data_IF_167928743975
#
_entry.id   IF_167928743975
#
_cell.length_a   1.000
_cell.length_b   1.000
_cell.length_c   1.000
_cell.angle_alpha   90.00
_cell.angle_beta   90.00
_cell.angle_gamma   90.00
#
_symmetry.space_group_name_H-M   'P 1'
#
loop_
_entity.id
_entity.type
_entity.pdbx_description
1 polymer ?
#
# COMPACT_ATOMS: atom_id res chain seq x y z
N UNK A 1 -3.77 6.90 29.16
CA UNK A 1 -4.15 5.95 28.74
C UNK A 1 -5.58 5.82 29.65
N UNK A 2 -7.05 6.10 28.88
CA UNK A 2 -8.28 5.71 29.30
C UNK A 2 -8.55 4.73 28.32
N UNK A 3 -9.39 3.54 29.04
CA UNK A 3 -10.06 2.56 27.73
C UNK A 3 -11.83 2.62 28.00
N UNK A 4 -12.08 3.28 26.71
CA UNK A 4 -13.51 2.80 26.71
C UNK A 4 -13.49 1.76 25.49
N UNK A 5 -15.19 1.15 25.64
CA UNK A 5 -15.62 0.06 25.14
C UNK A 5 -16.72 0.19 25.01
N UNK A 6 -17.38 0.02 23.83
CA UNK A 6 -19.08 -0.08 23.27
C UNK A 6 -19.38 -1.22 23.59
N UNK A 7 -20.91 -1.39 23.03
CA UNK A 7 -21.57 -2.51 22.70
C UNK A 7 -21.63 -2.92 22.05
N UNK A 8 -22.33 -4.22 21.38
CA UNK A 8 -22.80 -4.82 20.39
C UNK A 8 -24.03 -4.05 19.32
N UNK A 9 -24.26 -3.04 19.48
CA UNK A 9 -25.05 -1.79 18.71
C UNK A 9 -24.22 -0.65 18.26
N UNK A 10 -25.18 -0.41 17.27
CA UNK A 10 -24.30 1.28 16.99
C UNK A 10 -23.91 2.37 18.41
N UNK A 11 -22.79 2.52 18.37
CA UNK A 11 -22.64 3.46 19.69
C UNK A 11 -21.80 5.09 18.73
N UNK A 12 -21.35 5.89 20.07
CA UNK A 12 -20.87 6.82 19.69
C UNK A 12 -19.61 7.24 20.78
N UNK A 13 -18.43 6.83 20.35
CA UNK A 13 -17.47 7.05 21.25
C UNK A 13 -16.33 8.14 21.50
N UNK A 14 -16.55 9.12 22.41
CA UNK A 14 -15.24 10.00 22.18
C UNK A 14 -14.43 10.12 23.26
N UNK A 15 -13.02 9.73 22.80
CA UNK A 15 -11.75 10.00 23.43
C UNK A 15 -11.96 11.38 24.31
N UNK A 16 -10.78 11.75 24.55
CA UNK A 16 -10.18 12.78 25.56
C UNK A 16 -8.66 13.61 24.40
N UNK A 17 -8.29 14.52 25.50
CA UNK A 17 -7.10 15.23 24.87
C UNK A 17 -5.85 14.42 25.51
N UNK A 18 -5.72 13.22 25.80
CA UNK A 18 -4.64 12.75 25.87
C UNK A 18 -4.95 10.79 25.60
N UNK A 19 -3.92 9.92 25.31
CA UNK A 19 -4.24 8.94 24.80
C UNK A 19 -4.87 8.12 25.38
N UNK A 20 -5.91 7.34 24.31
CA UNK A 20 -7.02 6.51 24.59
C UNK A 20 -6.91 5.29 23.81
N UNK A 21 -7.72 4.39 24.56
CA UNK A 21 -8.28 3.13 23.70
C UNK A 21 -9.44 2.87 23.20
N UNK A 22 -9.91 2.84 22.13
CA UNK A 22 -11.32 3.05 21.65
C UNK A 22 -11.78 1.76 20.84
N UNK A 23 -12.89 1.03 21.64
CA UNK A 23 -13.32 -0.08 21.10
C UNK A 23 -14.93 -0.01 20.59
N UNK A 24 -15.08 -0.23 19.36
CA UNK A 24 -16.73 -0.34 19.27
C UNK A 24 -17.05 -1.98 18.98
N UNK A 25 -16.23 -2.78 19.29
CA UNK A 25 -16.94 -4.00 19.54
C UNK A 25 -17.59 -4.39 18.01
N UNK A 26 -18.87 -4.93 17.70
CA UNK A 26 -19.77 -4.86 17.05
C UNK A 26 -21.15 -3.70 16.94
N UNK A 27 -21.28 -4.00 15.68
CA UNK A 27 -22.40 -2.69 15.16
C UNK A 27 -21.52 -1.29 14.48
N UNK A 28 -22.52 -0.78 13.71
CA UNK A 28 -21.99 0.41 13.04
C UNK A 28 -21.36 1.47 13.82
N UNK A 29 -20.33 1.76 14.58
CA UNK A 29 -19.72 2.77 15.33
C UNK A 29 -19.24 3.89 15.06
N UNK A 30 -19.45 5.11 15.72
CA UNK A 30 -18.05 6.17 15.59
C UNK A 30 -18.17 6.24 16.80
N UNK A 31 -16.12 6.42 16.26
CA UNK A 31 -14.87 6.47 17.45
C UNK A 31 -14.25 8.06 17.21
N UNK A 32 -14.45 8.63 17.82
CA UNK A 32 -13.36 10.07 17.55
C UNK A 32 -12.39 9.73 18.78
N UNK A 33 -11.00 9.57 18.62
CA UNK A 33 -9.62 9.89 19.40
C UNK A 33 -10.05 11.64 20.41
N UNK A 34 -9.65 12.30 19.18
CA UNK A 34 -9.29 13.81 19.59
C UNK A 34 -7.56 13.96 19.63
N UNK A 35 -6.97 13.92 20.63
CA UNK A 35 -6.09 14.74 21.01
C UNK A 35 -5.29 13.07 21.76
N UNK A 36 -3.57 12.95 21.56
CA UNK A 36 -3.22 12.29 21.92
C UNK A 36 -3.13 11.15 21.31
N UNK A 37 -1.82 9.78 21.23
CA UNK A 37 -1.73 8.91 20.56
C UNK A 37 -2.92 8.04 21.06
N UNK A 38 -4.09 7.54 19.91
CA UNK A 38 -4.82 6.48 20.13
C UNK A 38 -4.91 5.51 19.68
N UNK A 39 -5.81 4.39 20.18
CA UNK A 39 -5.63 3.49 19.67
C UNK A 39 -7.22 3.03 19.65
N UNK A 40 -7.20 3.14 17.94
CA UNK A 40 -9.42 3.35 17.58
C UNK A 40 -9.33 1.63 16.89
N UNK A 41 -10.68 0.73 17.27
CA UNK A 41 -10.86 -0.52 16.86
C UNK A 41 -12.15 -0.30 16.85
N UNK A 42 -12.60 -0.04 15.56
CA UNK A 42 -14.20 -0.32 15.27
C UNK A 42 -14.92 -1.72 15.33
N UNK A 43 -14.13 -2.71 15.09
CA UNK A 43 -14.62 -4.20 15.06
C UNK A 43 -15.14 -4.34 14.17
N UNK A 44 -16.51 -5.56 14.54
CA UNK A 44 -17.24 -5.47 13.77
C UNK A 44 -18.28 -4.51 12.64
N UNK A 45 -18.42 -4.33 11.54
CA UNK A 45 -19.13 -3.25 10.89
C UNK A 45 -19.03 -2.91 10.09
N UNK A 46 -19.62 -1.35 9.78
CA UNK A 46 -19.04 -0.61 8.84
C UNK A 46 -18.86 0.65 9.92
N UNK A 47 -17.69 0.88 10.86
CA UNK A 47 -17.27 1.79 11.21
C UNK A 47 -16.76 3.64 10.75
N UNK A 48 -17.08 4.47 11.95
CA UNK A 48 -16.31 5.67 11.65
C UNK A 48 -15.32 5.64 12.63
N UNK A 49 -13.98 6.21 11.83
CA UNK A 49 -13.07 6.04 13.09
C UNK A 49 -12.60 7.65 12.47
N UNK A 50 -12.55 8.12 13.42
CA UNK A 50 -11.43 9.39 13.86
C UNK A 50 -9.85 9.70 14.68
N UNK A 51 -8.76 9.77 13.92
CA UNK A 51 -7.99 9.61 15.50
C UNK A 51 -7.67 11.30 15.90
N UNK A 52 -7.65 12.20 15.11
CA UNK A 52 -7.50 13.75 15.62
C UNK A 52 -5.84 13.88 15.49
N UNK A 53 -5.53 14.63 16.48
CA UNK A 53 -4.15 15.10 17.33
C UNK A 53 -3.32 14.14 17.64
N UNK A 54 -2.63 13.68 17.21
CA UNK A 54 -1.36 12.61 17.88
C UNK A 54 -1.33 12.13 16.74
N UNK A 55 -0.24 10.85 17.22
CA UNK A 55 -0.13 9.29 16.45
C UNK A 55 -0.97 8.49 16.92
N UNK A 56 -1.84 8.31 15.54
CA UNK A 56 -2.97 7.41 15.99
C UNK A 56 -2.97 5.72 14.89
N UNK A 57 -3.50 5.15 16.42
CA UNK A 57 -3.34 3.48 15.30
C UNK A 57 -4.54 2.94 14.70
N UNK A 58 -5.06 3.17 13.99
CA UNK A 58 -6.32 2.07 13.56
C UNK A 58 -6.66 0.82 12.55
N UNK A 59 -7.33 0.15 13.35
CA UNK A 59 -7.40 -1.49 13.84
C UNK A 59 -8.60 -1.14 12.38
N UNK A 60 -8.75 -1.79 11.48
CA UNK A 60 -9.90 -1.91 10.63
C UNK A 60 -9.92 -3.12 9.90
N UNK A 61 -10.99 -3.62 9.64
CA UNK A 61 -11.48 -4.71 8.89
C UNK A 61 -12.50 -4.61 7.91
N UNK A 62 -12.33 -3.16 7.32
CA UNK A 62 -13.87 -3.24 6.24
C UNK A 62 -12.94 -1.42 5.58
N UNK A 63 -12.62 -1.06 4.22
CA UNK A 63 -11.64 -0.45 3.86
C UNK A 63 -12.21 1.07 3.67
N UNK A 64 -13.47 1.06 4.35
CA UNK A 64 -14.60 2.28 4.27
C UNK A 64 -14.29 3.50 5.55
N UNK A 65 -13.75 2.03 6.86
CA UNK A 65 -13.57 2.61 8.47
C UNK A 65 -13.14 3.99 8.76
N UNK A 66 -12.10 4.56 8.12
CA UNK A 66 -11.25 5.72 7.98
C UNK A 66 -12.21 7.18 7.68
N UNK A 67 -12.32 7.89 8.12
CA UNK A 67 -12.65 9.12 7.60
C UNK A 67 -10.83 9.87 7.16
N UNK A 68 -10.70 9.38 5.67
CA UNK A 68 -10.07 9.97 4.86
C UNK A 68 -9.79 11.48 5.29
N UNK A 69 -11.35 12.31 5.53
CA UNK A 69 -10.96 13.88 5.48
C UNK A 69 -11.10 14.70 6.42
N UNK A 70 -11.33 13.87 7.37
CA UNK A 70 -11.05 14.26 9.07
C UNK A 70 -9.56 15.15 9.16
N UNK A 71 -9.66 16.37 9.75
CA UNK A 71 -8.80 16.77 10.25
C UNK A 71 -7.45 15.80 10.90
N UNK A 72 -6.79 15.35 10.50
CA UNK A 72 -5.83 14.43 11.63
C UNK A 72 -4.18 15.07 11.14
N UNK A 73 -3.30 14.92 12.55
CA UNK A 73 -2.03 15.42 12.46
C UNK A 73 -1.47 14.49 13.57
N UNK A 74 -0.06 13.86 12.59
CA UNK A 74 0.86 12.96 13.61
C UNK A 74 1.25 12.17 12.42
N UNK A 75 1.67 10.95 12.39
CA UNK A 75 2.31 9.56 12.01
C UNK A 75 1.13 8.80 12.36
N UNK A 76 0.18 8.40 11.40
CA UNK A 76 -1.05 7.55 12.05
C UNK A 76 -0.78 6.29 11.16
N UNK A 77 -1.21 5.15 11.68
CA UNK A 77 -0.77 3.92 11.43
C UNK A 77 -2.06 3.32 11.14
N UNK A 78 -2.08 2.70 9.92
CA UNK A 78 -3.78 1.76 9.40
C UNK A 78 -3.18 0.19 9.60
N UNK A 79 -3.52 -0.71 10.68
CA UNK A 79 -3.36 -2.22 10.74
C UNK A 79 -4.80 -2.55 10.07
N UNK A 80 -4.89 -3.92 8.83
CA UNK A 80 -5.82 -4.01 8.72
C UNK A 80 -5.81 -5.17 8.13
N UNK A 81 -6.75 -6.08 7.96
CA UNK A 81 -7.58 -7.36 7.32
C UNK A 81 -7.72 -7.59 5.80
N UNK A 82 -7.88 -6.18 5.33
CA UNK A 82 -8.50 -6.03 3.76
C UNK A 82 -7.44 -5.19 3.09
N UNK A 83 -7.44 -5.27 1.57
CA UNK A 83 -6.83 -4.77 0.87
C UNK A 83 -7.37 -3.12 1.24
N UNK A 84 -6.15 -1.81 0.94
CA UNK A 84 -6.43 -0.99 1.69
C UNK A 84 -5.38 0.15 0.87
N UNK A 85 -5.76 1.51 0.56
CA UNK A 85 -5.44 2.82 0.33
C UNK A 85 -5.06 3.53 1.06
N UNK A 86 -4.30 4.03 1.78
CA UNK A 86 -3.92 5.04 3.05
C UNK A 86 -4.71 6.50 2.33
N UNK A 87 -5.84 6.94 2.85
CA UNK A 87 -5.84 8.06 3.06
C UNK A 87 -5.21 9.01 2.76
N UNK A 88 -5.61 10.53 2.75
CA UNK A 88 -4.71 12.01 2.72
C UNK A 88 -3.64 12.03 3.92
N UNK A 89 -4.00 11.49 4.83
CA UNK A 89 -3.51 11.94 5.82
C UNK A 89 -2.84 10.86 6.77
N UNK A 90 -2.67 10.17 6.26
CA UNK A 90 -2.32 8.74 7.04
C UNK A 90 -0.55 8.57 6.14
N UNK A 91 0.40 7.80 6.91
CA UNK A 91 1.74 7.87 6.64
C UNK A 91 2.32 6.24 6.59
N UNK A 92 1.24 6.08 7.42
CA UNK A 92 2.03 3.84 7.62
C UNK A 92 0.60 3.20 7.63
N UNK A 93 0.92 2.08 6.50
CA UNK A 93 -0.08 0.73 6.77
C UNK A 93 0.70 -0.38 7.18
N UNK A 94 0.34 -1.31 7.85
CA UNK A 94 0.82 -2.72 8.06
C UNK A 94 -0.60 -3.47 7.84
N UNK A 95 -0.72 -4.53 6.83
CA UNK A 95 -1.04 -5.42 6.10
C UNK A 95 -1.29 -6.87 7.75
N UNK A 96 -2.20 -7.24 7.78
CA UNK A 96 -2.43 -8.09 9.43
C UNK A 96 -2.91 -9.82 8.31
N UNK A 97 -2.63 -10.78 9.49
CA UNK A 97 -3.09 -11.92 8.72
C UNK A 97 -2.11 -12.63 8.18
N UNK A 98 -2.83 -14.00 6.98
CA UNK A 98 -2.33 -14.46 6.12
C UNK A 98 -3.25 -14.91 4.86
N UNK A 99 -4.02 -13.76 4.62
CA UNK A 99 -4.97 -13.51 3.51
C UNK A 99 -4.26 -12.82 2.38
N UNK A 100 -4.17 -13.33 0.65
CA UNK A 100 -3.51 -12.29 0.15
C UNK A 100 -4.51 -10.93 -0.11
N UNK A 101 -4.02 -9.97 0.26
CA UNK A 101 -4.51 -8.78 0.31
C UNK A 101 -3.44 -7.95 -0.13
N UNK A 102 -3.97 -6.59 -0.44
CA UNK A 102 -3.00 -5.25 -1.07
C UNK A 102 -3.16 -4.31 -0.15
N UNK A 103 -1.13 -3.40 -0.47
CA UNK A 103 -1.58 -2.63 0.29
C UNK A 103 -1.13 -1.14 -0.84
N UNK A 104 -1.28 0.46 -0.85
CA UNK A 104 -1.45 1.31 -1.52
C UNK A 104 -0.92 1.94 -0.74
N UNK A 105 -0.10 3.11 -0.51
CA UNK A 105 0.62 4.82 0.20
C UNK A 105 -0.72 5.41 -0.76
N UNK A 106 0.03 7.02 -0.58
CA UNK A 106 -1.04 7.94 -0.93
C UNK A 106 0.28 8.98 -1.42
N UNK A 107 0.10 10.69 -1.29
CA UNK A 107 1.31 11.05 -2.28
C UNK A 107 2.39 11.86 -0.86
N UNK A 108 2.31 11.66 0.41
CA UNK A 108 3.19 11.82 1.42
C UNK A 108 4.07 10.51 1.16
N UNK A 109 5.01 10.67 2.63
CA UNK A 109 6.34 9.63 2.37
C UNK A 109 5.52 8.25 3.28
N UNK A 110 5.66 7.11 2.59
CA UNK A 110 4.41 6.10 3.47
C UNK A 110 5.47 5.06 3.50
N UNK A 111 5.48 4.25 4.82
CA UNK A 111 5.95 3.23 5.31
C UNK A 111 4.67 2.01 5.00
N UNK A 112 5.08 1.36 4.03
CA UNK A 112 4.12 -0.05 3.71
C UNK A 112 4.69 -1.03 3.83
N UNK A 113 4.08 -1.86 5.06
CA UNK A 113 4.31 -3.22 5.08
C UNK A 113 3.07 -4.19 4.68
N UNK A 114 3.75 -5.49 4.28
CA UNK A 114 2.82 -7.00 3.85
C UNK A 114 2.70 -7.83 4.83
N UNK A 115 1.85 -8.24 4.38
CA UNK A 115 1.98 -10.10 5.52
C UNK A 115 2.49 -11.04 4.66
N UNK A 116 1.89 -12.18 5.58
CA UNK A 116 2.56 -12.98 5.43
C UNK A 116 2.52 -14.27 3.79
N UNK A 117 1.36 -13.65 3.05
CA UNK A 117 0.86 -13.92 1.89
C UNK A 117 1.18 -13.04 0.63
N UNK A 118 0.75 -13.26 -0.63
CA UNK A 118 1.23 -12.41 -1.51
C UNK A 118 0.50 -11.07 -1.56
N UNK A 119 1.06 -10.34 -2.09
CA UNK A 119 0.79 -9.05 -1.64
C UNK A 119 1.07 -8.12 -2.68
N UNK A 120 0.60 -7.04 -3.20
CA UNK A 120 0.73 -5.89 -4.30
C UNK A 120 1.15 -4.73 -3.71
N UNK A 121 2.28 -4.33 -3.13
CA UNK A 121 2.67 -3.26 -2.00
C UNK A 121 2.98 -2.34 -3.76
N UNK A 122 2.36 -0.62 -3.23
CA UNK A 122 2.58 0.51 -3.89
C UNK A 122 2.52 1.51 -2.52
N UNK A 123 4.14 2.62 -2.63
CA UNK A 123 4.12 3.67 -1.78
C UNK A 123 3.49 4.42 -2.42
N UNK A 124 3.35 4.86 -3.63
CA UNK A 124 2.46 6.25 -3.98
C UNK A 124 3.48 7.24 -5.00
N UNK A 125 3.43 8.47 -4.36
CA UNK A 125 4.39 9.23 -4.58
C UNK A 125 4.96 9.81 -3.64
N UNK A 126 6.16 10.53 -3.16
CA UNK A 126 7.17 10.73 -2.23
C UNK A 126 7.86 9.56 -1.79
N UNK A 127 8.82 9.51 -0.71
CA UNK A 127 9.47 8.79 -0.14
C UNK A 127 8.96 7.63 0.46
N UNK A 128 8.82 6.65 0.02
CA UNK A 128 8.31 5.59 0.96
C UNK A 128 9.21 4.24 0.98
N UNK A 129 8.65 3.73 1.70
CA UNK A 129 9.31 2.13 2.44
C UNK A 129 8.54 1.40 2.57
N UNK A 130 8.52 0.39 1.61
CA UNK A 130 8.32 -0.54 1.14
C UNK A 130 8.78 -2.04 1.46
N UNK A 131 8.03 -3.02 2.56
CA UNK A 131 8.56 -4.33 2.73
C UNK A 131 7.50 -5.44 2.48
N UNK A 132 7.34 -6.56 1.70
CA UNK A 132 6.55 -7.29 1.47
C UNK A 132 6.24 -8.87 2.84
N UNK A 133 7.19 -8.45 3.41
CA UNK A 133 7.22 -9.77 4.59
C UNK A 133 8.05 -11.15 4.02
N UNK A 134 6.66 -11.89 4.00
CA UNK A 134 6.86 -13.32 3.64
C UNK A 134 5.80 -13.63 2.22
N UNK A 135 6.29 -14.61 1.70
CA UNK A 135 4.79 -14.39 0.23
C UNK A 135 5.93 -14.14 -0.74
N UNK A 136 4.87 -14.09 -1.84
CA UNK A 136 5.50 -13.65 -3.29
C UNK A 136 4.97 -12.56 -3.53
N UNK A 137 5.76 -11.55 -3.76
CA UNK A 137 4.90 -9.95 -3.36
C UNK A 137 5.22 -9.69 -4.90
N UNK A 138 4.20 -8.52 -4.94
CA UNK A 138 4.77 -7.73 -5.85
C UNK A 138 4.89 -5.94 -5.70
N UNK A 139 6.31 -5.55 -5.55
CA UNK A 139 6.70 -4.38 -5.16
C UNK A 139 6.89 -3.48 -6.29
N UNK A 140 5.71 -2.48 -6.22
CA UNK A 140 5.47 -1.31 -7.39
C UNK A 140 6.87 -0.08 -7.17
N UNK A 141 7.80 -0.26 -8.12
CA UNK A 141 8.87 0.93 -7.88
C UNK A 141 8.08 2.35 -8.04
N UNK A 142 8.53 3.07 -7.59
CA UNK A 142 8.64 4.42 -7.66
C UNK A 142 10.18 4.83 -7.60
N UNK A 143 11.15 6.00 -8.21
CA UNK A 143 12.39 6.38 -8.52
C UNK A 143 12.13 7.25 -7.04
N UNK A 144 11.46 7.79 -6.49
CA UNK A 144 11.16 8.53 -5.08
C UNK A 144 11.23 7.53 -3.91
N UNK A 145 11.05 6.68 -3.62
CA UNK A 145 11.08 5.52 -3.00
C UNK A 145 12.93 5.25 -2.60
N UNK A 146 12.72 5.08 -0.96
CA UNK A 146 14.39 4.91 -0.20
C UNK A 146 14.48 3.65 0.04
N UNK A 147 13.66 2.71 -0.09
CA UNK A 147 13.32 1.58 0.27
C UNK A 147 12.35 0.53 -0.35
N UNK A 148 12.65 -0.81 -0.95
CA UNK A 148 11.64 -1.91 -1.39
C UNK A 148 12.43 -2.90 -0.95
N UNK A 149 11.42 -3.30 -0.31
CA UNK A 149 12.06 -5.03 0.57
C UNK A 149 11.40 -6.10 0.31
N UNK A 150 11.57 -6.91 -0.54
CA UNK A 150 10.61 -7.99 -0.87
C UNK A 150 10.37 -9.15 -0.13
N UNK A 151 11.94 -9.33 1.34
CA UNK A 151 11.45 -10.30 2.03
C UNK A 151 11.55 -11.44 1.78
N UNK A 152 10.53 -12.71 2.32
CA UNK A 152 10.96 -13.85 2.26
C UNK A 152 10.25 -14.36 0.96
N UNK A 153 10.49 -15.10 -0.01
CA UNK A 153 9.64 -15.95 -0.92
C UNK A 153 10.53 -15.63 -2.56
N UNK A 154 9.49 -15.48 -3.32
CA UNK A 154 9.63 -15.10 -4.76
C UNK A 154 9.32 -13.81 -4.97
N UNK A 155 10.16 -12.70 -5.03
CA UNK A 155 9.36 -11.38 -4.68
C UNK A 155 10.29 -10.51 -6.52
N UNK A 156 8.73 -9.65 -6.66
CA UNK A 156 8.75 -8.92 -8.17
C UNK A 156 9.10 -7.97 -8.04
N UNK A 157 9.93 -6.92 -8.40
CA UNK A 157 9.92 -5.43 -8.52
C UNK A 157 9.27 -5.34 -10.09
N UNK A 158 8.06 -4.63 -10.09
CA UNK A 158 7.41 -4.17 -10.94
C UNK A 158 7.72 -2.49 -11.00
N UNK A 159 8.66 -2.57 -12.22
CA UNK A 159 8.87 -1.32 -13.16
C UNK A 159 8.03 -0.48 -14.06
N UNK A 160 7.22 -0.02 -13.96
CA UNK A 160 6.13 0.36 -14.82
C UNK A 160 5.88 1.56 -14.83
N UNK A 161 5.25 2.35 -16.05
CA UNK A 161 5.41 3.99 -16.28
C UNK A 161 6.40 4.67 -17.58
N UNK A 162 5.59 5.56 -17.84
CA UNK A 162 6.74 5.89 -18.97
C UNK A 162 7.37 7.27 -18.52
N UNK A 163 8.72 7.33 -18.33
CA UNK A 163 10.32 7.72 -17.85
C UNK A 163 10.27 7.12 -16.52
N UNK A 164 9.87 6.39 -15.88
CA UNK A 164 10.63 5.53 -14.94
C UNK A 164 12.12 5.33 -15.16
N UNK A 165 13.01 5.58 -13.98
CA UNK A 165 14.34 4.86 -14.32
C UNK A 165 14.30 4.80 -13.21
N UNK A 166 15.41 3.38 -13.28
CA UNK A 166 15.39 2.64 -12.15
C UNK A 166 17.19 2.68 -12.11
N UNK A 167 17.92 3.62 -11.73
CA UNK A 167 19.33 3.36 -12.13
C UNK A 167 20.15 2.64 -10.69
N UNK A 168 20.27 1.43 -10.89
CA UNK A 168 21.11 0.27 -10.22
C UNK A 168 22.67 0.29 -10.01
N UNK A 169 22.86 1.63 -10.55
CA UNK A 169 24.61 2.31 -10.60
C UNK A 169 24.62 3.28 -9.91
N UNK A 170 23.60 4.22 -9.15
CA UNK A 170 23.26 5.27 -8.67
C UNK A 170 22.26 5.59 -7.79
N UNK A 171 21.57 4.17 -8.01
CA UNK A 171 20.18 4.66 -6.90
C UNK A 171 20.29 4.73 -5.52
N UNK A 172 19.59 5.64 -5.12
CA UNK A 172 19.35 6.03 -3.35
C UNK A 172 18.05 5.04 -3.32
N UNK A 173 17.72 4.28 -3.72
CA UNK A 173 16.54 3.36 -3.57
C UNK A 173 17.18 1.93 -3.19
N UNK A 174 17.21 1.74 -1.60
CA UNK A 174 17.61 -0.06 -1.24
C UNK A 174 16.68 -0.87 -1.85
N UNK A 175 17.29 -1.81 -2.85
CA UNK A 175 16.21 -2.71 -3.49
C UNK A 175 17.27 -4.15 -2.56
N UNK A 176 16.44 -4.87 -1.80
CA UNK A 176 16.09 -6.46 -1.45
C UNK A 176 15.62 -6.98 -1.20
N UNK A 177 15.93 -8.24 -0.99
CA UNK A 177 15.11 -9.67 -1.08
C UNK A 177 13.79 -9.52 -2.29
N UNK A 178 14.49 -9.15 -3.72
CA UNK A 178 13.94 -9.14 -4.97
C UNK A 178 14.67 -10.54 -5.80
N UNK A 179 13.55 -11.03 -6.26
CA UNK A 179 14.37 -12.48 -7.45
C UNK A 179 13.97 -12.26 -8.73
N UNK A 180 12.98 -11.19 -8.89
CA UNK A 180 12.04 -11.30 -10.50
C UNK A 180 12.10 -9.59 -10.43
N UNK A 181 12.71 -9.27 -12.04
CA UNK A 181 12.68 -7.87 -12.21
C UNK A 181 11.11 -8.22 -13.53
N UNK A 182 10.39 -7.24 -13.47
CA UNK A 182 8.96 -7.06 -13.93
C UNK A 182 8.91 -5.76 -14.72
N UNK A 183 8.96 -5.89 -16.22
CA UNK A 183 9.14 -4.68 -17.08
C UNK A 183 8.04 -4.69 -18.04
N UNK A 184 7.22 -6.39 -18.04
CA UNK A 184 6.22 -6.03 -18.74
C UNK A 184 5.02 -5.12 -19.14
N UNK A 185 4.81 -4.09 -17.86
CA UNK A 185 4.04 -3.26 -17.66
C UNK A 185 3.74 -2.02 -18.96
N UNK A 186 3.06 -1.79 -19.97
CA UNK A 186 2.38 -0.97 -21.17
C UNK A 186 3.12 -0.06 -21.24
N UNK A 187 4.55 1.04 -21.26
CA UNK A 187 4.60 1.91 -21.89
C UNK A 187 5.44 1.85 -23.39
N UNK A 188 5.27 0.53 -23.58
CA UNK A 188 5.71 0.34 -24.87
C UNK A 188 4.84 -0.70 -25.70
N UNK A 189 4.81 -0.53 -27.03
CA UNK A 189 3.82 -1.62 -27.67
C UNK A 189 3.88 -2.89 -27.66
N UNK A 190 3.26 -3.89 -27.54
CA UNK A 190 3.15 -5.66 -27.36
C UNK A 190 4.54 -5.72 -28.26
N UNK A 191 5.12 -6.57 -27.79
CA UNK A 191 6.30 -7.39 -29.19
C UNK A 191 5.72 -8.25 -30.29
N UNK A 192 4.48 -8.16 -30.22
CA UNK A 192 3.64 -8.35 -31.38
C UNK A 192 3.44 -7.35 -32.56
N UNK A 193 3.54 -6.24 -32.10
CA UNK A 193 3.71 -5.06 -32.79
C UNK A 193 5.45 -4.65 -33.66
N UNK A 194 6.25 -5.53 -33.15
CA UNK A 194 7.38 -5.50 -33.45
C UNK A 194 7.65 -6.12 -34.79
N UNK A 195 6.89 -5.87 -35.87
CA UNK A 195 7.48 -6.39 -37.76
C UNK A 195 8.96 -6.51 -37.81
N UNK A 196 9.08 -7.69 -37.95
CA UNK A 196 10.43 -8.34 -37.94
C UNK A 196 10.76 -8.12 -39.47
N UNK A 197 11.55 -6.83 -39.63
CA UNK A 197 11.75 -6.74 -40.90
C UNK A 197 12.40 -7.95 -41.23
N UNK A 198 12.08 -8.77 -42.26
CA UNK A 198 12.56 -9.66 -42.67
C UNK A 198 13.68 -9.60 -43.71
N UNK A 199 15.11 -9.63 -42.92
CA UNK A 199 16.43 -9.92 -43.58
C UNK A 199 16.68 -10.80 -44.63
N UNK A 200 15.81 -11.12 -45.93
CA UNK A 200 16.13 -11.75 -46.67
C UNK A 200 14.75 -11.99 -47.64
N UNK A 201 14.31 -11.19 -48.08
CA UNK A 201 13.69 -11.96 -49.22
C UNK A 201 14.08 -10.88 -50.35
N UNK A 202 15.06 -11.45 -51.22
CA UNK A 202 15.41 -11.49 -52.22
C UNK A 202 14.77 -11.69 -53.38
N UNK A 203 13.87 -10.60 -54.47
CA UNK A 203 12.85 -11.59 -55.31
C UNK A 203 13.58 -12.22 -55.80
N UNK A 204 13.23 -13.50 -56.64
CA UNK A 204 13.34 -14.08 -57.42
C UNK A 204 13.69 -13.27 -58.82
N UNK A 205 14.78 -13.00 -59.59
CA UNK A 205 14.82 -13.19 -61.16
C UNK A 205 14.64 -13.85 -61.84
N UNK A 206 13.05 -13.97 -62.35
CA UNK A 206 13.27 -14.61 -63.26
C UNK A 206 14.02 -14.13 -64.89
N UNK A 207 14.80 -14.92 -65.79
CA UNK A 207 15.42 -14.90 -66.80
C UNK A 207 14.34 -14.41 -68.10
N UNK A 208 15.00 -13.58 -68.89
CA UNK A 208 14.55 -12.69 -70.21
C UNK A 208 14.14 -14.25 -70.97
N UNK A 209 12.87 -13.35 -71.67
CA UNK A 209 12.22 -13.65 -72.97
C UNK A 209 12.44 -12.48 -74.01
#
# INVERSE_FOLDING_TARGET
MAKKTSTAGADVLAGTNVDDILLGLAGNDHLTGRGGDDVLNGGLGVDLLSGGAGNDTYLIDNASEINKAAPDAGIDTVKTTVTYTLGAQQERLTLLGSTAINGAGNALDNSVRGNSAANTLKGGLGIDLLSGEAGNDVLVYDPADVAVNGGAGTDTLQIRGSGVTANLLTATTLLSGLEVIDLTGTGNTPWSSMRRPCWRCRPRVTPYG
#
